data_IF_509932954016
#
_entry.id   IF_509932954016
#
_cell.length_a   1.000
_cell.length_b   1.000
_cell.length_c   1.000
_cell.angle_alpha   90.00
_cell.angle_beta   90.00
_cell.angle_gamma   90.00
#
_symmetry.space_group_name_H-M   'P 1'
#
loop_
_entity.id
_entity.type
_entity.pdbx_description
1 polymer ?
#
# COMPACT_ATOMS: atom_id res chain seq x y z
N UNK A 1 23.42 -2.40 -11.90
CA UNK A 1 22.22 -1.47 -11.15
C UNK A 1 21.19 -1.93 -10.62
N UNK A 2 20.81 -1.71 -9.37
CA UNK A 2 19.32 -1.23 -9.36
C UNK A 2 18.90 -0.31 -10.02
N UNK A 3 17.76 -0.61 -10.99
CA UNK A 3 17.22 0.06 -11.51
C UNK A 3 16.39 0.81 -10.53
N UNK A 4 16.40 1.79 -9.91
CA UNK A 4 15.05 1.82 -8.95
C UNK A 4 13.97 3.24 -9.15
N UNK A 5 13.03 3.33 -9.48
CA UNK A 5 12.53 4.80 -9.58
C UNK A 5 11.93 5.32 -8.09
N UNK A 6 11.88 6.11 -7.80
CA UNK A 6 10.90 6.61 -6.66
C UNK A 6 10.34 7.90 -6.64
N UNK A 7 8.57 7.93 -6.56
CA UNK A 7 7.98 8.94 -6.45
C UNK A 7 7.19 8.87 -5.62
N UNK A 8 7.82 10.91 -5.72
CA UNK A 8 7.50 11.93 -4.07
C UNK A 8 6.46 12.50 -4.20
N UNK A 9 4.84 12.76 -3.73
CA UNK A 9 3.99 13.58 -3.90
C UNK A 9 3.41 14.15 -2.48
N UNK A 10 3.25 15.65 -2.74
CA UNK A 10 2.95 16.37 -1.26
C UNK A 10 1.31 15.98 -1.33
N UNK A 11 0.46 15.69 -1.92
CA UNK A 11 -1.08 15.46 -2.10
C UNK A 11 -1.60 14.21 -3.12
N UNK A 12 -2.67 13.62 -3.27
CA UNK A 12 -2.87 12.75 -3.75
C UNK A 12 -2.83 12.82 -4.98
N UNK A 13 -2.12 11.76 -5.68
CA UNK A 13 -1.83 11.31 -6.85
C UNK A 13 -3.05 10.18 -7.98
N UNK A 14 -3.33 11.03 -9.01
CA UNK A 14 -3.78 10.43 -10.01
C UNK A 14 -3.15 9.68 -11.50
N UNK A 15 -3.26 8.40 -11.54
CA UNK A 15 -2.56 8.18 -13.09
C UNK A 15 -3.98 7.70 -13.74
N UNK A 16 -4.22 8.37 -14.89
CA UNK A 16 -5.02 8.19 -15.93
C UNK A 16 -4.60 7.17 -16.90
N UNK A 17 -3.56 6.25 -17.27
CA UNK A 17 -2.98 5.74 -17.81
C UNK A 17 -2.68 4.61 -17.44
N UNK A 18 -1.47 4.07 -17.87
CA UNK A 18 -0.90 3.06 -17.97
C UNK A 18 0.46 3.07 -17.13
N UNK A 19 0.67 2.53 -16.04
CA UNK A 19 2.26 2.38 -15.51
C UNK A 19 2.87 1.25 -15.25
N UNK A 20 4.30 1.31 -15.64
CA UNK A 20 5.04 0.09 -14.82
C UNK A 20 6.47 0.28 -14.84
N UNK A 21 6.84 -0.39 -13.51
CA UNK A 21 7.98 -0.30 -12.76
C UNK A 21 8.87 -1.45 -12.38
N UNK A 22 10.29 -1.66 -12.04
CA UNK A 22 10.59 -2.15 -11.50
C UNK A 22 11.40 -1.81 -10.50
N UNK A 23 11.33 -2.23 -9.18
CA UNK A 23 12.47 -1.92 -8.21
C UNK A 23 11.83 -0.32 -7.81
N UNK A 24 10.35 0.15 -7.77
CA UNK A 24 9.87 0.95 -7.41
C UNK A 24 9.75 1.53 -6.06
N UNK A 25 10.04 2.53 -5.53
CA UNK A 25 9.00 2.76 -4.22
C UNK A 25 8.31 4.19 -4.71
N UNK A 26 7.10 4.33 -4.17
CA UNK A 26 6.10 4.71 -3.85
C UNK A 26 6.10 5.26 -2.60
N UNK A 27 6.01 7.17 -1.81
CA UNK A 27 6.05 7.48 -0.79
C UNK A 27 4.67 8.29 -0.93
N UNK A 28 3.58 7.08 -0.01
CA UNK A 28 2.01 7.61 -0.14
C UNK A 28 1.64 8.47 1.20
N UNK A 29 2.88 8.22 1.92
CA UNK A 29 2.60 9.55 3.10
C UNK A 29 1.00 9.40 3.89
N UNK A 30 0.37 10.70 3.67
CA UNK A 30 -0.97 10.19 4.38
C UNK A 30 -1.88 10.28 2.82
N UNK A 31 -1.70 10.18 1.55
CA UNK A 31 -1.95 10.95 0.69
C UNK A 31 -2.28 9.19 -0.26
N UNK A 32 -3.50 9.59 -0.80
CA UNK A 32 -4.28 8.56 -1.80
C UNK A 32 -3.76 8.41 -3.53
N UNK A 33 -3.04 7.49 -3.65
CA UNK A 33 -2.68 7.24 -5.28
C UNK A 33 -4.19 6.42 -5.73
N UNK A 34 -4.11 6.58 -6.76
CA UNK A 34 -5.48 6.52 -7.60
C UNK A 34 -4.74 6.13 -9.21
N UNK A 35 -5.66 4.59 -9.49
CA UNK A 35 -5.30 4.37 -10.72
C UNK A 35 -6.73 3.99 -11.38
N UNK A 36 -6.49 4.33 -12.66
CA UNK A 36 -7.05 3.93 -13.63
C UNK A 36 -6.31 3.89 -15.11
N UNK A 37 -6.87 2.44 -15.62
CA UNK A 37 -5.57 1.69 -16.49
C UNK A 37 -5.48 0.90 -16.16
N UNK A 38 -3.91 0.57 -16.66
CA UNK A 38 -3.09 -0.82 -15.68
C UNK A 38 -2.24 -0.45 -15.32
N UNK A 39 -1.69 -0.52 -13.64
CA UNK A 39 -0.36 -0.73 -13.25
C UNK A 39 -0.22 -2.02 -12.93
N UNK A 40 1.55 -1.99 -13.39
CA UNK A 40 1.84 -2.99 -13.37
C UNK A 40 3.29 -2.89 -12.66
N UNK A 41 3.73 -3.34 -11.74
CA UNK A 41 5.18 -3.84 -10.79
C UNK A 41 6.01 -5.04 -10.83
N UNK A 42 7.22 -4.88 -10.76
CA UNK A 42 8.09 -6.22 -10.77
C UNK A 42 9.30 -5.84 -9.78
N UNK A 43 10.00 -6.89 -9.66
CA UNK A 43 11.07 -6.59 -8.45
C UNK A 43 10.48 -6.44 -7.46
N UNK A 44 11.11 -5.39 -6.53
CA UNK A 44 10.90 -4.77 -4.90
C UNK A 44 9.86 -3.76 -5.58
N UNK A 45 8.81 -3.77 -5.29
CA UNK A 45 8.20 -1.91 -4.35
C UNK A 45 7.98 -1.89 -3.14
N UNK A 46 8.39 -0.73 -2.90
CA UNK A 46 8.21 -0.21 -1.63
C UNK A 46 7.21 0.74 -1.44
N UNK A 47 6.26 0.74 -0.26
CA UNK A 47 5.36 1.78 -0.70
C UNK A 47 5.67 2.09 1.25
N UNK A 48 5.84 3.53 1.32
CA UNK A 48 5.72 4.18 2.70
C UNK A 48 4.59 4.96 3.10
N UNK A 49 4.12 4.51 3.71
CA UNK A 49 2.90 5.58 4.11
C UNK A 49 2.98 5.54 5.62
N UNK A 50 1.96 6.24 5.72
CA UNK A 50 1.50 7.08 6.54
C UNK A 50 0.19 6.97 7.76
N UNK A 51 -0.34 6.20 8.93
CA UNK A 51 -0.88 5.84 9.37
C UNK A 51 -1.50 7.25 10.49
N UNK A 52 -2.32 7.21 10.68
CA UNK A 52 -3.12 8.44 11.57
C UNK A 52 -4.04 7.51 12.73
N UNK A 53 -3.51 7.41 13.87
CA UNK A 53 -4.10 6.34 14.71
C UNK A 53 -5.32 7.16 15.46
N UNK A 54 -5.25 8.67 15.84
CA UNK A 54 -6.56 8.91 15.59
C UNK A 54 -7.70 9.16 14.73
N UNK A 55 -7.04 9.55 13.44
CA UNK A 55 -8.20 9.56 12.24
C UNK A 55 -8.72 7.96 11.58
N UNK A 56 -7.94 6.85 12.22
CA UNK A 56 -8.11 5.35 11.57
C UNK A 56 -7.66 5.28 9.88
N UNK A 57 -6.78 5.90 9.53
CA UNK A 57 -6.87 5.89 7.96
C UNK A 57 -5.46 7.05 8.01
N UNK A 58 -4.65 6.28 6.25
CA UNK A 58 -3.03 6.78 5.71
C UNK A 58 -3.74 6.47 4.55
N UNK A 59 -1.97 6.75 4.05
CA UNK A 59 -2.01 7.07 2.69
C UNK A 59 -2.60 5.71 2.12
N UNK A 60 -3.12 5.28 0.81
CA UNK A 60 -3.41 4.18 0.10
C UNK A 60 -3.44 4.14 -1.08
N UNK A 61 -3.33 3.27 -1.86
CA UNK A 61 -3.84 3.11 -3.05
C UNK A 61 -5.19 2.47 -3.46
N UNK A 62 -5.89 3.38 -4.55
CA UNK A 62 -7.28 3.06 -4.96
C UNK A 62 -7.00 2.51 -6.18
N UNK A 63 -7.60 1.56 -6.86
CA UNK A 63 -7.69 0.19 -7.87
C UNK A 63 -9.19 1.14 -8.16
N UNK A 64 -9.48 2.36 -9.42
CA UNK A 64 -10.85 2.38 -9.67
C UNK A 64 -11.57 1.06 -10.94
N UNK A 65 -12.62 1.62 -10.72
CA UNK A 65 -13.57 0.22 -11.50
C UNK A 65 -12.82 0.11 -12.72
N UNK A 66 -12.83 -1.14 -13.28
CA UNK A 66 -12.14 -1.68 -14.56
C UNK A 66 -11.09 -1.10 -14.83
N UNK A 67 -10.20 -1.24 -13.87
CA UNK A 67 -8.28 -0.94 -13.42
C UNK A 67 -7.98 -2.06 -12.85
N UNK A 68 -6.68 -2.52 -13.51
CA UNK A 68 -5.68 -3.62 -12.53
C UNK A 68 -4.48 -2.79 -12.04
N UNK A 69 -4.36 -3.58 -11.04
CA UNK A 69 -3.11 -3.71 -10.48
C UNK A 69 -2.30 -4.71 -10.14
N UNK A 70 -1.06 -4.88 -11.22
CA UNK A 70 -0.62 -6.00 -11.56
C UNK A 70 0.75 -6.10 -10.45
N UNK A 71 0.74 -6.99 -9.17
CA UNK A 71 1.67 -6.98 -8.60
C UNK A 71 2.36 -8.38 -8.61
N UNK A 72 1.77 -9.66 -9.61
CA UNK A 72 2.32 -10.84 -9.51
C UNK A 72 3.63 -11.20 -9.55
N UNK A 73 4.72 -9.75 -10.48
CA UNK A 73 5.22 -9.67 -10.68
C UNK A 73 6.23 -9.69 -9.63
N UNK A 74 5.57 -9.01 -8.61
CA UNK A 74 6.99 -8.42 -7.85
C UNK A 74 7.36 -9.58 -6.42
N UNK A 75 8.91 -9.70 -6.71
CA UNK A 75 9.31 -10.53 -5.64
C UNK A 75 9.70 -9.93 -4.45
N UNK A 76 9.30 -8.80 -3.81
CA UNK A 76 8.92 -7.86 -2.67
C UNK A 76 8.23 -7.30 -2.55
N UNK A 77 7.25 -7.26 -1.55
CA UNK A 77 6.02 -6.15 -1.50
C UNK A 77 6.76 -5.34 0.43
N UNK A 78 7.73 -4.30 0.15
CA UNK A 78 7.96 -3.95 1.32
C UNK A 78 7.12 -3.01 1.47
N UNK A 79 6.35 -3.15 2.45
CA UNK A 79 5.14 -1.96 3.44
C UNK A 79 6.09 -1.38 4.84
N UNK A 80 6.43 0.10 4.35
CA UNK A 80 6.78 0.28 5.75
C UNK A 80 5.87 1.30 6.10
N UNK A 81 5.44 1.22 7.35
CA UNK A 81 4.59 2.04 7.62
C UNK A 81 4.85 2.73 9.04
N UNK A 82 4.51 4.17 8.87
CA UNK A 82 5.16 5.10 9.87
C UNK A 82 3.44 5.62 10.51
N UNK A 83 3.31 5.35 11.89
CA UNK A 83 1.99 5.89 12.67
C UNK A 83 2.53 7.18 13.01
N UNK A 84 1.63 7.62 13.30
CA UNK A 84 1.29 9.06 13.49
C UNK A 84 0.25 9.33 14.27
N UNK A 85 -0.24 10.40 15.53
CA UNK A 85 -0.94 10.59 16.42
C UNK A 85 -1.45 9.06 17.19
N UNK A 86 -0.68 8.09 17.57
CA UNK A 86 -0.62 6.90 17.56
C UNK A 86 -0.30 6.58 18.98
N UNK A 87 -1.74 6.52 19.74
CA UNK A 87 -1.97 6.26 21.39
C UNK A 87 -1.96 4.65 21.10
N UNK A 88 -1.04 4.17 21.92
CA UNK A 88 -1.08 2.34 21.92
C UNK A 88 -2.01 1.85 22.78
N UNK A 89 -2.40 2.80 24.07
CA UNK A 89 -3.86 2.64 24.81
C UNK A 89 -4.60 2.36 23.76
N UNK A 90 -5.19 3.40 23.25
CA UNK A 90 -6.64 3.97 22.05
C UNK A 90 -6.98 3.02 20.97
N UNK A 91 -5.79 2.69 19.86
CA UNK A 91 -5.90 1.93 19.14
C UNK A 91 -6.12 0.34 19.60
N UNK A 92 -7.72 -0.41 19.18
CA UNK A 92 -7.94 -1.67 19.41
C UNK A 92 -7.69 -2.88 18.34
N UNK A 93 -7.12 -3.71 19.12
CA UNK A 93 -6.81 -5.05 18.31
C UNK A 93 -7.38 -5.49 17.27
N UNK A 94 -8.97 -4.52 17.02
CA UNK A 94 -9.92 -4.96 15.46
C UNK A 94 -9.24 -4.15 14.92
N UNK A 95 -8.48 -2.45 15.05
CA UNK A 95 -7.66 -1.60 13.79
C UNK A 95 -7.49 -1.63 12.85
N UNK A 96 -7.74 -1.55 11.99
CA UNK A 96 -7.70 -2.26 10.34
C UNK A 96 -7.83 -1.06 9.93
N UNK A 97 -6.29 -1.56 8.40
CA UNK A 97 -5.97 -0.62 7.96
C UNK A 97 -5.31 -0.72 6.25
N UNK A 98 -6.16 -0.18 5.71
CA UNK A 98 -6.73 -0.77 4.17
C UNK A 98 -5.40 0.21 2.93
N UNK A 99 -3.90 -0.62 2.52
CA UNK A 99 -3.10 -0.01 1.98
C UNK A 99 -3.45 -0.34 0.40
N UNK A 100 -4.10 -0.94 0.33
CA UNK A 100 -4.49 -1.11 -1.11
C UNK A 100 -5.81 -1.85 -1.20
N UNK A 101 -6.69 -1.06 -1.79
CA UNK A 101 -8.26 -1.39 -2.36
C UNK A 101 -8.44 -1.64 -3.76
N UNK A 102 -9.63 -2.09 -3.88
CA UNK A 102 -10.48 -1.53 -5.25
C UNK A 102 -11.46 -1.83 -5.24
N UNK A 103 -12.27 -0.88 -6.07
CA UNK A 103 -13.37 -0.60 -6.74
C UNK A 103 -13.77 -1.73 -7.33
N UNK A 104 -15.53 -1.90 -6.98
CA UNK A 104 -16.09 -3.12 -7.76
C UNK A 104 -15.68 -2.79 -9.07
N UNK A 105 -15.23 -4.70 -9.50
CA UNK A 105 -14.69 -4.47 -10.94
C UNK A 105 -13.18 -4.35 -10.92
N UNK A 106 -12.16 -3.70 -10.13
CA UNK A 106 -10.88 -4.02 -10.24
C UNK A 106 -10.00 -4.95 -10.36
N UNK A 107 -9.29 -5.34 -10.78
CA UNK A 107 -8.85 -6.26 -10.43
C UNK A 107 -6.74 -6.23 -10.02
N UNK A 108 -7.20 -6.25 -8.81
CA UNK A 108 -5.62 -6.41 -8.09
C UNK A 108 -5.13 -7.78 -8.33
N UNK A 109 -3.72 -7.92 -8.84
CA UNK A 109 -3.11 -9.41 -8.74
C UNK A 109 -2.40 -9.21 -8.03
N UNK A 110 -2.65 -9.67 -6.79
CA UNK A 110 -1.44 -9.43 -5.64
C UNK A 110 -0.36 -10.64 -6.09
N UNK A 111 0.86 -10.07 -5.19
CA UNK A 111 2.18 -10.91 -5.10
C UNK A 111 1.83 -12.36 -4.04
N UNK A 112 2.48 -12.98 -4.60
CA UNK A 112 2.45 -14.36 -3.17
C UNK A 112 2.57 -14.02 -1.79
N UNK A 113 1.77 -14.11 -0.67
CA UNK A 113 1.45 -13.23 0.61
C UNK A 113 3.38 -13.88 1.54
N UNK A 114 4.12 -14.19 1.13
CA UNK A 114 5.36 -14.80 1.81
C UNK A 114 6.45 -13.14 0.88
N UNK A 115 6.13 -13.05 -0.11
CA UNK A 115 7.05 -12.20 -0.28
C UNK A 115 6.21 -10.19 0.37
N UNK A 116 5.37 -10.26 0.94
CA UNK A 116 5.29 -9.02 1.63
C UNK A 116 5.69 -8.84 3.04
N UNK A 117 6.35 -7.52 2.84
CA UNK A 117 7.32 -7.41 4.32
C UNK A 117 6.80 -6.47 4.53
N UNK A 118 6.38 -6.16 6.00
CA UNK A 118 5.89 -5.57 7.15
C UNK A 118 7.08 -4.53 7.70
N UNK A 119 6.62 -3.27 7.76
CA UNK A 119 8.26 -2.76 8.12
C UNK A 119 6.95 -1.54 8.92
N UNK A 120 7.44 -1.72 10.48
CA UNK A 120 6.70 -0.68 11.65
C UNK A 120 7.67 -0.12 11.91
N UNK A 121 6.97 1.35 11.63
CA UNK A 121 7.63 2.49 12.90
C UNK A 121 6.76 3.22 13.90
N UNK A 122 7.54 3.60 15.20
CA UNK A 122 7.07 4.83 15.48
C UNK A 122 6.63 3.38 17.11
N UNK A 123 7.14 2.36 16.93
CA UNK A 123 5.91 1.88 18.28
C UNK A 123 5.09 1.33 17.75
N UNK A 124 4.42 1.20 16.40
CA UNK A 124 3.18 0.87 16.18
C UNK A 124 2.80 -0.65 16.17
N UNK A 125 1.23 -0.88 16.02
CA UNK A 125 1.01 -2.96 16.41
C UNK A 125 0.78 -3.18 15.12
N UNK A 126 0.83 -2.63 14.09
CA UNK A 126 0.49 -3.75 12.97
C UNK A 126 1.34 -4.79 12.41
N UNK A 127 0.80 -6.05 12.67
CA UNK A 127 1.99 -6.90 13.08
C UNK A 127 1.02 -8.13 11.76
N UNK A 128 0.36 -8.14 11.46
CA UNK A 128 -0.73 -8.78 10.77
C UNK A 128 -1.21 -8.25 9.53
N UNK A 129 -1.39 -9.21 8.04
CA UNK A 129 -1.95 -8.98 7.06
C UNK A 129 -3.03 -9.60 6.88
N UNK A 130 -3.92 -9.22 5.64
CA UNK A 130 -4.76 -10.20 4.89
C UNK A 130 -4.20 -9.43 3.09
N UNK A 131 -4.13 -10.25 1.88
CA UNK A 131 -3.81 -9.75 0.65
C UNK A 131 -4.28 -10.85 -0.09
N UNK A 132 -5.14 -10.48 -0.73
CA UNK A 132 -6.24 -11.53 -1.79
C UNK A 132 -5.97 -10.34 -3.14
N UNK A 133 -6.98 -11.14 -4.18
CA UNK A 133 -7.71 -10.04 -5.11
C UNK A 133 -8.29 -8.70 -5.15
N UNK A 134 -8.68 -8.46 -3.57
CA UNK A 134 -9.17 -6.38 -3.83
C UNK A 134 -8.35 -5.94 -2.75
N UNK A 135 -7.97 -6.74 -2.06
CA UNK A 135 -7.30 -5.56 -0.78
C UNK A 135 -6.12 -6.34 -0.22
N UNK A 136 -5.26 -5.40 0.06
CA UNK A 136 -3.98 -5.24 1.01
C UNK A 136 -4.62 -4.74 2.40
N UNK A 137 -4.66 -5.18 3.27
CA UNK A 137 -5.62 -4.98 4.78
C UNK A 137 -4.36 -5.09 6.14
N UNK A 138 -4.00 -4.23 6.64
CA UNK A 138 -3.60 -4.82 7.90
C UNK A 138 -3.73 -4.65 9.10
N UNK A 139 -3.49 -5.39 9.84
CA UNK A 139 -4.29 -5.17 11.69
C UNK A 139 -3.33 -5.17 12.93
N UNK A 140 -4.05 -3.96 13.74
CA UNK A 140 -4.07 -3.96 14.89
C UNK A 140 -3.33 -5.47 15.72
N UNK A 141 -2.62 -5.37 16.52
CA UNK A 141 -2.86 -6.51 17.46
C UNK A 141 -3.01 -5.67 18.82
#
# INVERSE_FOLDING_TARGET
AANNATINFGNSLAFNSNITGSGTTLTLGASQVTYTGTGSFTDTLTLNTTFDGAAKSGGNILIKSCSTLDLSGVSTLALVVTATNFDINKISPDTKYTVISEKAAGGLKPTPAGNVKVTVNNDNRFVNFTFDESTLTLFAK
#
